data_IF_750632387226
#
_entry.id   IF_750632387226
#
_cell.length_a   1.000
_cell.length_b   1.000
_cell.length_c   1.000
_cell.angle_alpha   90.00
_cell.angle_beta   90.00
_cell.angle_gamma   90.00
#
_symmetry.space_group_name_H-M   'P 1'
#
loop_
_entity.id
_entity.type
_entity.pdbx_description
1 polymer ?
#
# COMPACT_ATOMS: atom_id res chain seq x y z
N UNK A 1 28.96 -68.18 -17.87
CA UNK A 1 27.82 -68.85 -18.52
C UNK A 1 27.26 -67.49 -19.92
N UNK A 2 27.63 -67.23 -20.97
CA UNK A 2 26.72 -67.27 -22.13
C UNK A 2 25.27 -65.73 -21.78
N UNK A 3 26.66 -64.51 -22.20
CA UNK A 3 26.66 -64.00 -23.92
C UNK A 3 25.78 -63.86 -24.68
N UNK A 4 25.33 -63.03 -24.79
CA UNK A 4 24.67 -61.99 -26.24
C UNK A 4 24.71 -60.57 -25.75
N UNK A 5 25.57 -59.53 -26.72
CA UNK A 5 26.18 -59.32 -28.01
C UNK A 5 25.40 -59.55 -28.95
N UNK A 6 25.39 -58.94 -29.94
CA UNK A 6 25.37 -57.70 -30.15
C UNK A 6 24.42 -56.84 -31.56
N UNK A 7 23.84 -55.57 -31.55
CA UNK A 7 24.65 -55.08 -32.57
C UNK A 7 24.53 -53.72 -32.70
N UNK A 8 25.42 -52.78 -33.54
CA UNK A 8 26.16 -51.28 -33.66
C UNK A 8 26.00 -50.76 -35.14
N UNK A 9 25.60 -49.80 -34.91
CA UNK A 9 25.76 -48.38 -36.27
C UNK A 9 25.60 -49.07 -38.01
N UNK A 10 25.29 -48.15 -38.48
CA UNK A 10 25.71 -47.08 -38.86
C UNK A 10 24.77 -46.05 -39.78
N UNK A 11 25.20 -44.82 -39.61
CA UNK A 11 24.38 -43.47 -39.72
C UNK A 11 24.61 -43.07 -41.59
N UNK A 12 23.14 -42.59 -42.37
CA UNK A 12 23.22 -41.76 -43.99
C UNK A 12 22.68 -40.78 -43.68
N UNK A 13 23.39 -39.77 -43.62
CA UNK A 13 23.35 -38.12 -44.16
C UNK A 13 22.21 -38.19 -45.30
N UNK A 14 21.54 -37.13 -45.23
CA UNK A 14 20.82 -36.41 -46.09
C UNK A 14 20.87 -34.84 -45.61
N UNK A 15 21.96 -34.46 -46.55
CA UNK A 15 21.62 -33.13 -46.64
C UNK A 15 20.86 -32.57 -47.71
N UNK A 16 19.75 -32.06 -47.16
CA UNK A 16 19.05 -30.95 -48.20
C UNK A 16 18.69 -30.08 -47.71
N UNK A 17 19.43 -28.78 -48.15
CA UNK A 17 19.39 -26.87 -47.75
C UNK A 17 17.90 -26.67 -48.69
N UNK A 18 17.34 -26.49 -47.57
CA UNK A 18 15.57 -25.68 -48.37
C UNK A 18 16.22 -23.91 -47.81
N UNK A 19 16.16 -23.40 -49.12
CA UNK A 19 16.53 -21.65 -48.73
C UNK A 19 15.19 -21.47 -47.93
N UNK A 20 15.65 -20.93 -46.99
CA UNK A 20 14.85 -19.58 -46.32
C UNK A 20 15.12 -18.76 -46.82
N UNK A 21 13.40 -19.06 -47.27
CA UNK A 21 12.62 -17.73 -48.00
C UNK A 21 12.52 -17.19 -46.49
N UNK A 22 12.69 -16.34 -45.98
CA UNK A 22 12.32 -15.66 -44.81
C UNK A 22 10.85 -14.39 -45.68
N UNK A 23 9.99 -14.71 -45.41
CA UNK A 23 8.89 -13.80 -45.49
C UNK A 23 9.01 -12.98 -44.42
N UNK A 24 9.54 -12.16 -44.39
CA UNK A 24 9.16 -10.73 -43.61
C UNK A 24 7.83 -10.45 -43.43
N UNK A 25 6.93 -11.22 -42.92
CA UNK A 25 5.65 -10.91 -42.35
C UNK A 25 6.35 -9.37 -41.91
N UNK A 26 6.23 -8.75 -41.78
CA UNK A 26 6.31 -7.26 -41.17
C UNK A 26 5.13 -7.61 -40.28
N UNK A 27 5.52 -7.69 -39.24
CA UNK A 27 4.53 -7.53 -37.99
C UNK A 27 5.14 -5.53 -38.00
N UNK A 28 4.31 -4.68 -38.32
CA UNK A 28 4.56 -3.54 -37.70
C UNK A 28 4.90 -3.80 -36.17
N UNK A 29 5.45 -2.91 -35.84
CA UNK A 29 5.60 -2.85 -34.31
C UNK A 29 3.83 -2.29 -34.00
N UNK A 30 3.24 -3.05 -33.71
CA UNK A 30 2.07 -2.47 -32.35
C UNK A 30 2.80 -1.75 -31.09
N UNK A 31 3.36 -0.96 -31.11
CA UNK A 31 3.21 0.27 -30.45
C UNK A 31 2.08 -0.13 -29.11
N UNK A 32 3.05 -0.98 -27.94
CA UNK A 32 1.80 -1.80 -27.34
C UNK A 32 0.68 -0.81 -27.05
N UNK A 33 -0.35 -1.29 -27.43
CA UNK A 33 -1.51 -0.60 -26.72
C UNK A 33 -1.67 -0.70 -25.58
N UNK A 34 -1.00 -0.15 -24.06
CA UNK A 34 -0.96 -0.25 -23.25
C UNK A 34 -2.38 -0.73 -22.38
N UNK A 35 -2.40 -2.28 -22.45
CA UNK A 35 -3.81 -2.51 -21.73
C UNK A 35 -3.95 -1.47 -20.64
N UNK A 36 -5.19 -0.74 -20.57
CA UNK A 36 -5.64 -0.14 -20.02
C UNK A 36 -6.38 -0.47 -18.54
N UNK A 37 -5.16 -0.73 -18.21
CA UNK A 37 -5.69 -1.25 -16.63
C UNK A 37 -6.88 -0.57 -15.81
N UNK A 38 -7.42 -1.31 -14.86
CA UNK A 38 -8.73 -0.08 -14.36
C UNK A 38 -8.43 0.77 -13.78
N UNK A 39 -8.91 2.21 -14.03
CA UNK A 39 -8.95 3.04 -13.42
C UNK A 39 -8.77 3.48 -12.15
N UNK A 40 -6.96 4.18 -11.95
CA UNK A 40 -6.71 4.68 -10.57
C UNK A 40 -8.05 4.93 -9.72
N UNK A 41 -8.28 5.11 -8.86
CA UNK A 41 -9.06 5.63 -7.62
C UNK A 41 -9.21 7.25 -7.93
N UNK A 42 -7.84 7.79 -8.46
CA UNK A 42 -7.55 9.71 -8.72
C UNK A 42 -7.94 9.55 -10.32
N UNK A 43 -7.47 8.38 -11.10
CA UNK A 43 -7.85 8.66 -12.32
C UNK A 43 -9.80 8.80 -12.42
N UNK A 44 -10.29 7.63 -11.45
CA UNK A 44 -11.96 7.75 -11.58
C UNK A 44 -12.40 9.17 -11.07
N UNK A 45 -11.86 9.75 -10.03
CA UNK A 45 -12.51 10.77 -9.53
C UNK A 45 -12.48 12.04 -10.38
N UNK A 46 -11.16 12.28 -10.98
CA UNK A 46 -10.93 13.05 -12.00
C UNK A 46 -12.05 12.94 -13.31
N UNK A 47 -11.98 11.82 -13.69
CA UNK A 47 -12.95 11.58 -14.97
C UNK A 47 -14.89 11.35 -14.68
N UNK A 48 -15.02 11.13 -13.44
CA UNK A 48 -16.50 10.76 -13.05
C UNK A 48 -16.96 12.09 -12.57
N UNK A 49 -16.41 13.62 -12.37
CA UNK A 49 -15.86 14.93 -11.91
C UNK A 49 -16.74 15.74 -13.18
N UNK A 50 -16.03 15.20 -14.24
CA UNK A 50 -16.26 15.94 -15.79
C UNK A 50 -17.59 15.32 -16.50
N UNK A 51 -17.80 14.13 -16.51
CA UNK A 51 -18.99 13.19 -16.63
C UNK A 51 -20.41 13.68 -15.87
N UNK A 52 -21.40 14.06 -16.76
CA UNK A 52 -22.26 14.11 -16.10
C UNK A 52 -22.69 12.56 -15.19
N UNK A 53 -23.63 12.87 -14.48
CA UNK A 53 -24.56 11.49 -13.77
C UNK A 53 -25.80 10.71 -15.09
N UNK A 54 -25.78 11.21 -16.07
CA UNK A 54 -27.23 10.79 -16.20
C UNK A 54 -27.29 9.40 -16.84
N UNK A 55 -27.73 8.08 -16.47
CA UNK A 55 -27.80 7.23 -16.56
C UNK A 55 -28.00 6.61 -18.15
N UNK A 56 -26.40 6.73 -19.17
CA UNK A 56 -27.10 5.62 -20.19
C UNK A 56 -25.51 5.24 -20.84
N UNK A 57 -25.28 4.73 -21.79
CA UNK A 57 -23.85 4.46 -22.25
C UNK A 57 -23.70 6.00 -22.65
N UNK A 58 -23.81 6.72 -23.04
CA UNK A 58 -23.37 7.89 -22.82
C UNK A 58 -22.37 8.63 -21.58
N UNK A 59 -22.78 7.99 -20.86
CA UNK A 59 -21.80 7.93 -19.62
C UNK A 59 -20.11 7.32 -19.68
N UNK A 60 -20.75 5.91 -20.43
CA UNK A 60 -19.66 4.92 -19.99
C UNK A 60 -18.63 5.68 -21.16
N UNK A 61 -19.14 5.92 -22.18
CA UNK A 61 -18.37 6.52 -23.17
C UNK A 61 -17.92 8.14 -22.76
N UNK A 62 -18.13 9.02 -22.35
CA UNK A 62 -17.60 10.03 -21.64
C UNK A 62 -16.67 9.70 -20.85
N UNK A 63 -16.39 8.59 -19.67
CA UNK A 63 -15.65 8.13 -18.81
C UNK A 63 -14.52 7.49 -19.64
N UNK A 64 -14.74 6.46 -20.86
CA UNK A 64 -13.43 6.34 -21.41
C UNK A 64 -12.92 7.64 -22.61
N UNK A 65 -13.71 8.28 -22.73
CA UNK A 65 -12.98 9.97 -23.58
C UNK A 65 -12.49 10.09 -22.97
N UNK A 66 -12.16 10.45 -21.89
CA UNK A 66 -11.70 11.17 -20.74
C UNK A 66 -10.68 10.66 -19.88
N UNK A 67 -10.44 9.39 -19.41
CA UNK A 67 -9.47 8.80 -19.67
C UNK A 67 -8.77 8.28 -20.16
N UNK A 68 -9.17 8.08 -21.29
CA UNK A 68 -8.22 8.21 -22.53
C UNK A 68 -7.32 9.50 -22.97
N UNK A 69 -8.15 10.49 -22.75
CA UNK A 69 -7.67 12.29 -23.33
C UNK A 69 -6.38 12.36 -21.43
N UNK A 70 -6.60 11.57 -20.63
CA UNK A 70 -5.96 12.05 -19.39
C UNK A 70 -4.25 10.90 -19.43
N UNK A 71 -4.79 10.04 -19.96
CA UNK A 71 -3.81 8.71 -19.95
C UNK A 71 -2.90 9.23 -21.14
N UNK A 72 -3.21 9.99 -22.40
CA UNK A 72 -2.39 10.29 -23.28
C UNK A 72 -1.29 11.45 -22.59
N UNK A 73 -1.84 12.23 -21.91
CA UNK A 73 -1.14 13.72 -21.62
C UNK A 73 -0.37 13.46 -20.35
N UNK A 74 -0.64 12.39 -19.18
CA UNK A 74 0.17 12.41 -18.39
C UNK A 74 -0.15 10.60 -17.84
N UNK A 75 -0.11 9.60 -18.78
CA UNK A 75 -0.02 8.23 -18.77
C UNK A 75 -0.95 7.91 -17.36
N UNK A 76 -0.63 6.33 -17.37
CA UNK A 76 -1.12 5.75 -16.12
C UNK A 76 -0.82 6.20 -14.87
N UNK A 77 -1.67 6.60 -13.95
CA UNK A 77 -1.93 7.05 -12.60
C UNK A 77 -0.77 8.35 -12.33
N UNK A 78 -0.63 9.20 -13.59
CA UNK A 78 -0.14 10.32 -13.77
C UNK A 78 1.73 10.11 -13.69
N UNK A 79 2.12 8.85 -14.27
CA UNK A 79 3.63 8.77 -13.82
C UNK A 79 4.32 9.30 -15.16
N UNK A 80 3.53 9.99 -16.22
CA UNK A 80 4.42 11.36 -16.82
C UNK A 80 4.56 12.45 -15.98
N UNK A 81 4.24 12.95 -15.11
CA UNK A 81 4.79 13.44 -14.74
C UNK A 81 5.90 13.70 -13.90
N UNK A 82 7.09 14.63 -13.52
CA UNK A 82 8.49 14.49 -13.19
C UNK A 82 7.86 14.66 -11.38
N UNK A 83 9.04 14.26 -10.43
CA UNK A 83 8.95 14.46 -9.23
C UNK A 83 9.13 16.13 -9.07
N UNK A 84 9.04 17.19 -9.80
CA UNK A 84 9.04 18.15 -9.45
C UNK A 84 7.37 19.04 -9.52
N UNK A 85 6.83 18.28 -10.75
CA UNK A 85 5.53 18.47 -10.88
C UNK A 85 4.45 18.15 -10.07
N UNK A 86 4.89 16.51 -9.73
CA UNK A 86 4.36 16.36 -8.37
C UNK A 86 3.76 17.37 -7.31
N UNK A 87 5.32 17.46 -6.88
CA UNK A 87 5.49 18.38 -5.77
C UNK A 87 4.85 19.52 -5.55
N UNK A 88 4.87 20.42 -7.06
CA UNK A 88 3.94 21.78 -7.05
C UNK A 88 2.63 21.10 -7.32
N UNK A 89 1.75 20.18 -7.87
CA UNK A 89 0.39 20.05 -7.61
C UNK A 89 0.06 19.89 -5.89
N UNK A 90 0.84 18.89 -5.18
CA UNK A 90 1.07 18.97 -3.90
C UNK A 90 0.42 20.00 -3.08
N UNK A 91 1.88 21.13 -3.23
CA UNK A 91 1.83 22.23 -2.48
C UNK A 91 0.56 23.07 -2.57
N UNK A 92 0.60 23.09 -4.02
CA UNK A 92 -0.80 24.11 -4.52
C UNK A 92 -2.29 23.59 -4.16
N UNK A 93 -2.54 22.60 -4.26
CA UNK A 93 -3.82 21.36 -3.82
C UNK A 93 -4.05 21.13 -2.44
N UNK A 94 -3.18 21.00 -1.62
CA UNK A 94 -3.03 20.53 -0.31
C UNK A 94 -4.27 21.08 0.75
N UNK A 95 -3.75 22.51 0.68
CA UNK A 95 -4.03 23.56 1.70
C UNK A 95 -5.65 23.76 1.28
N UNK A 96 -5.82 23.21 -0.46
CA UNK A 96 -7.87 23.31 -0.59
C UNK A 96 -7.97 21.98 -0.04
N UNK A 97 -7.44 20.85 0.14
CA UNK A 97 -8.13 20.00 0.79
C UNK A 97 -8.30 19.72 2.24
N UNK A 98 -7.59 20.30 2.88
CA UNK A 98 -7.60 21.06 4.36
C UNK A 98 -8.73 21.73 4.17
N UNK A 99 -8.89 22.50 3.80
CA UNK A 99 -10.33 23.82 4.19
C UNK A 99 -11.32 23.60 2.97
N UNK A 100 -11.61 22.98 2.31
CA UNK A 100 -12.88 22.83 1.20
C UNK A 100 -13.06 20.97 1.28
N UNK A 101 -12.10 20.56 1.64
CA UNK A 101 -12.20 19.31 1.69
C UNK A 101 -11.93 18.59 -0.12
N UNK A 102 -12.37 17.07 -0.18
CA UNK A 102 -12.48 16.16 -1.30
C UNK A 102 -12.75 17.05 -2.53
N UNK A 103 -14.11 17.60 -2.82
CA UNK A 103 -13.98 18.19 -3.99
C UNK A 103 -13.47 19.07 -4.70
N UNK A 104 -12.90 20.30 -3.68
CA UNK A 104 -12.34 21.02 -3.90
C UNK A 104 -10.96 21.19 -4.22
N UNK A 105 -10.51 19.63 -3.19
CA UNK A 105 -8.91 19.44 -3.88
C UNK A 105 -9.44 18.35 -5.14
N UNK A 106 -9.98 17.94 -6.08
CA UNK A 106 -10.30 17.41 -7.09
C UNK A 106 -10.35 18.53 -8.25
N UNK A 107 -11.19 19.69 -7.77
CA UNK A 107 -11.31 21.10 -8.74
C UNK A 107 -9.81 21.62 -8.70
N UNK A 108 -9.40 21.82 -7.64
CA UNK A 108 -7.53 22.13 -8.04
C UNK A 108 -6.75 21.15 -8.68
N UNK A 109 -6.83 20.28 -8.35
CA UNK A 109 -5.89 19.12 -9.47
C UNK A 109 -6.65 19.20 -10.70
N UNK A 110 -7.60 19.22 -10.83
CA UNK A 110 -8.43 18.98 -12.38
C UNK A 110 -8.01 20.50 -13.06
N UNK A 111 -7.93 21.63 -12.48
CA UNK A 111 -7.40 22.57 -12.85
C UNK A 111 -5.98 22.96 -13.02
N UNK A 112 -5.26 22.03 -12.15
CA UNK A 112 -3.51 22.29 -11.84
C UNK A 112 -3.13 21.63 -13.40
N UNK A 113 -3.65 20.48 -13.72
CA UNK A 113 -3.49 19.47 -14.64
C UNK A 113 -3.61 19.61 -16.18
N UNK A 114 -5.09 20.63 -16.62
CA UNK A 114 -5.56 21.51 -17.83
C UNK A 114 -4.17 22.54 -17.46
N UNK A 115 -3.94 23.24 -16.71
CA UNK A 115 -2.34 24.33 -17.05
C UNK A 115 -1.64 23.32 -17.46
N UNK A 116 -1.13 22.71 -16.86
CA UNK A 116 0.08 21.73 -16.78
C UNK A 116 0.23 21.22 -18.37
N UNK A 117 -0.98 20.45 -19.06
CA UNK A 117 -1.33 20.37 -20.14
C UNK A 117 -0.93 21.46 -21.36
N UNK A 118 -1.72 22.78 -21.14
CA UNK A 118 -1.79 23.65 -21.73
C UNK A 118 -0.25 24.15 -21.85
N UNK A 119 0.39 24.20 -21.03
CA UNK A 119 2.05 24.48 -20.91
C UNK A 119 2.99 23.60 -21.70
N UNK A 120 2.41 22.18 -21.89
CA UNK A 120 3.36 21.22 -23.14
C UNK A 120 3.14 21.01 -24.24
N UNK A 121 1.97 21.91 -24.46
CA UNK A 121 1.19 22.06 -26.07
C UNK A 121 0.99 20.88 -26.57
N UNK A 122 0.37 20.83 -27.68
CA UNK A 122 0.02 19.25 -28.33
C UNK A 122 2.06 18.76 -28.73
N UNK A 123 2.35 17.60 -28.28
CA UNK A 123 2.78 17.42 -28.41
C UNK A 123 2.56 17.08 -30.13
N UNK A 124 4.24 17.48 -31.03
CA UNK A 124 4.45 16.89 -32.49
C UNK A 124 5.13 14.95 -32.28
N UNK A 125 3.77 14.68 -32.64
CA UNK A 125 4.55 13.46 -33.01
C UNK A 125 5.91 12.99 -33.46
N UNK A 126 6.46 12.17 -33.08
CA UNK A 126 7.80 11.83 -32.57
C UNK A 126 8.49 11.96 -34.44
N UNK A 127 9.14 12.17 -34.76
CA UNK A 127 10.15 12.07 -35.79
C UNK A 127 11.40 12.18 -35.69
N UNK A 128 11.93 10.84 -35.79
CA UNK A 128 13.58 10.81 -35.80
C UNK A 128 14.44 12.12 -36.74
N UNK A 129 15.49 12.30 -36.14
CA UNK A 129 16.62 13.05 -37.16
C UNK A 129 16.81 14.47 -37.30
N UNK A 130 18.04 15.10 -36.37
CA UNK A 130 17.85 16.91 -36.95
C UNK A 130 18.49 17.66 -37.97
N UNK A 131 17.73 18.76 -37.50
CA UNK A 131 18.57 20.75 -37.95
C UNK A 131 19.27 20.30 -39.40
N UNK A 132 17.98 21.57 -39.41
CA UNK A 132 18.50 23.06 -39.41
C UNK A 132 17.75 23.99 -40.67
N UNK A 133 18.01 25.17 -40.27
CA UNK A 133 16.94 26.47 -40.96
C UNK A 133 16.34 26.59 -41.89
N UNK A 134 15.01 27.47 -41.93
CA UNK A 134 14.22 27.61 -43.13
C UNK A 134 14.67 29.21 -43.40
N UNK A 135 14.53 29.99 -44.56
CA UNK A 135 13.87 31.08 -44.23
C UNK A 135 12.42 31.10 -45.75
N UNK A 136 11.49 31.75 -45.37
CA UNK A 136 10.14 31.75 -45.73
C UNK A 136 10.17 32.64 -47.50
N UNK A 137 8.62 31.65 -48.15
CA UNK A 137 8.27 32.72 -49.29
C UNK A 137 7.15 31.80 -49.53
N UNK A 138 5.94 31.46 -50.31
CA UNK A 138 4.99 32.38 -50.35
C UNK A 138 3.88 32.07 -50.80
N UNK A 139 2.33 32.01 -50.36
CA UNK A 139 1.49 31.64 -50.74
C UNK A 139 0.65 31.95 -51.88
N UNK A 140 0.23 31.61 -53.04
CA UNK A 140 -1.33 31.66 -53.18
C UNK A 140 -2.20 30.06 -53.67
N UNK A 141 -3.16 30.24 -52.88
CA UNK A 141 -4.53 30.43 -53.30
C UNK A 141 -4.73 30.06 -54.75
N UNK A 142 -5.69 29.06 -54.42
CA UNK A 142 -6.77 28.55 -55.35
C UNK A 142 -7.94 28.22 -54.85
N UNK A 143 -9.06 28.58 -55.42
CA UNK A 143 -10.20 28.64 -55.12
C UNK A 143 -11.39 27.33 -55.22
N UNK A 144 -12.48 27.39 -54.54
CA UNK A 144 -13.10 25.84 -54.15
C UNK A 144 -14.14 26.44 -55.35
N UNK A 145 -14.41 24.93 -56.19
CA UNK A 145 -15.57 24.91 -56.88
C UNK A 145 -16.85 24.28 -56.38
N UNK A 146 -18.16 24.93 -56.94
CA UNK A 146 -19.13 24.26 -56.12
C UNK A 146 -20.23 23.46 -57.54
N UNK A 147 -20.64 22.55 -56.67
CA UNK A 147 -22.53 22.13 -56.91
C UNK A 147 -22.74 21.37 -58.38
N UNK A 148 -23.54 20.25 -58.40
CA UNK A 148 -24.65 20.17 -59.32
C UNK A 148 -25.13 18.47 -59.02
N UNK A 149 -26.23 17.82 -58.72
CA UNK A 149 -27.22 18.23 -58.33
C UNK A 149 -28.62 17.24 -58.51
N UNK A 150 -29.19 16.70 -58.08
CA UNK A 150 -30.58 15.56 -57.92
C UNK A 150 -31.40 15.98 -58.62
N UNK A 151 -31.96 14.98 -59.86
CA UNK A 151 -32.62 15.25 -61.18
C UNK A 151 -33.80 13.82 -60.20
N UNK A 152 -35.15 14.23 -60.40
CA UNK A 152 -36.16 13.45 -60.04
C UNK A 152 -37.01 13.62 -61.45
N UNK A 153 -37.97 12.91 -62.10
CA UNK A 153 -38.82 13.04 -62.66
C UNK A 153 -39.11 12.00 -64.06
N UNK A 154 -40.03 10.85 -63.84
CA UNK A 154 -41.21 11.07 -65.01
C UNK A 154 -41.93 10.45 -64.72
N UNK A 155 -43.29 10.28 -64.32
CA UNK A 155 -44.85 9.66 -64.65
C UNK A 155 -45.20 9.45 -65.77
N UNK A 156 -45.69 7.68 -66.05
CA UNK A 156 -46.23 7.54 -67.12
C UNK A 156 -47.12 6.06 -67.00
N UNK A 157 -48.14 6.80 -66.47
CA UNK A 157 -49.50 5.46 -66.18
C UNK A 157 -49.89 5.66 -68.07
N UNK A 158 -49.99 4.88 -68.94
CA UNK A 158 -50.78 4.19 -70.12
C UNK A 158 -51.20 2.96 -69.57
N UNK A 159 -52.83 3.01 -69.25
CA UNK A 159 -53.72 1.67 -69.72
C UNK A 159 -54.00 1.01 -70.55
N UNK A 160 -53.88 -0.26 -70.10
CA UNK A 160 -55.09 -0.53 -71.58
C UNK A 160 -54.70 -2.58 -72.06
N UNK A 161 -55.21 -3.20 -70.85
CA UNK A 161 -55.96 -4.23 -71.44
C UNK A 161 -55.86 -5.40 -72.27
N UNK A 162 -55.39 -6.22 -72.20
CA UNK A 162 -56.13 -7.19 -73.02
C UNK A 162 -56.31 -8.59 -72.00
N UNK A 163 -57.57 -9.34 -71.07
CA UNK A 163 -57.73 -10.23 -70.68
C UNK A 163 -57.90 -11.63 -71.53
N UNK A 164 -58.00 -12.61 -70.70
CA UNK A 164 -58.11 -13.96 -71.52
C UNK A 164 -56.65 -14.97 -71.52
N UNK A 165 -55.83 -15.40 -70.42
CA UNK A 165 -55.70 -16.89 -70.46
C UNK A 165 -55.68 -17.17 -68.97
N UNK A 166 -57.43 -17.35 -68.64
CA UNK A 166 -57.24 -17.74 -67.46
C UNK A 166 -57.76 -19.83 -67.37
N UNK A 167 -57.30 -20.25 -66.34
CA UNK A 167 -56.99 -21.72 -65.88
C UNK A 167 -55.99 -22.97 -66.83
N UNK A 168 -54.70 -22.21 -66.42
CA UNK A 168 -53.83 -23.56 -66.08
C UNK A 168 -52.71 -23.50 -64.94
N UNK A 169 -52.94 -22.18 -63.99
CA UNK A 169 -52.08 -21.39 -63.22
C UNK A 169 -52.96 -21.49 -61.69
N UNK A 170 -53.40 -22.51 -61.56
CA UNK A 170 -54.37 -23.01 -60.45
C UNK A 170 -54.01 -24.48 -59.52
N UNK A 171 -53.62 -25.43 -60.47
CA UNK A 171 -52.91 -26.73 -60.14
C UNK A 171 -51.35 -26.84 -59.87
N UNK A 172 -50.47 -26.00 -60.78
CA UNK A 172 -49.19 -26.01 -60.69
C UNK A 172 -48.26 -25.49 -59.93
N UNK A 173 -48.83 -24.35 -59.17
CA UNK A 173 -48.52 -23.53 -58.37
C UNK A 173 -48.24 -24.02 -57.02
N UNK A 174 -49.02 -25.02 -56.42
CA UNK A 174 -49.52 -25.98 -54.95
C UNK A 174 -48.04 -27.12 -55.16
N UNK A 175 -47.97 -27.27 -56.44
CA UNK A 175 -46.86 -28.02 -56.19
C UNK A 175 -45.17 -27.45 -56.08
N UNK A 176 -45.12 -26.39 -56.85
CA UNK A 176 -44.04 -25.94 -56.86
C UNK A 176 -43.62 -25.27 -55.34
N UNK A 177 -44.49 -24.71 -54.57
CA UNK A 177 -43.88 -24.17 -53.45
C UNK A 177 -43.79 -25.54 -52.73
N UNK A 178 -43.84 -26.82 -52.55
CA UNK A 178 -43.58 -27.70 -51.63
C UNK A 178 -42.14 -28.37 -52.38
N UNK A 179 -41.52 -27.77 -53.62
CA UNK A 179 -40.11 -28.29 -54.34
C UNK A 179 -39.20 -27.24 -53.95
N UNK A 180 -39.89 -26.44 -53.61
CA UNK A 180 -38.49 -25.09 -52.49
C UNK A 180 -38.04 -25.70 -50.93
N UNK A 181 -37.52 -26.96 -51.31
CA UNK A 181 -36.81 -28.01 -49.97
C UNK A 181 -35.74 -26.78 -50.14
N UNK A 182 -34.70 -26.78 -48.78
CA UNK A 182 -33.66 -26.23 -48.39
C UNK A 182 -32.76 -26.20 -49.34
N UNK A 183 -32.34 -25.50 -49.83
CA UNK A 183 -30.91 -25.70 -50.61
C UNK A 183 -29.52 -26.29 -49.32
N UNK A 184 -29.29 -27.24 -49.47
CA UNK A 184 -28.16 -28.12 -48.88
C UNK A 184 -27.08 -27.27 -48.46
N UNK A 185 -27.40 -26.54 -46.77
CA UNK A 185 -26.31 -25.81 -45.99
C UNK A 185 -24.95 -26.46 -46.06
N UNK A 186 -23.69 -25.79 -46.38
CA UNK A 186 -22.47 -26.53 -46.18
C UNK A 186 -21.81 -26.16 -44.69
N UNK A 187 -21.33 -27.10 -43.78
CA UNK A 187 -20.73 -26.71 -42.55
C UNK A 187 -19.31 -25.58 -42.79
N UNK A 188 -19.52 -24.59 -41.97
CA UNK A 188 -18.54 -23.73 -42.36
C UNK A 188 -17.01 -23.72 -41.94
N UNK A 189 -16.89 -24.92 -41.16
CA UNK A 189 -15.56 -25.54 -40.61
C UNK A 189 -15.24 -26.84 -41.31
N UNK A 190 -16.31 -28.05 -41.61
CA UNK A 190 -16.03 -28.93 -42.37
C UNK A 190 -16.45 -29.29 -43.68
N UNK A 191 -17.23 -28.27 -44.21
CA UNK A 191 -18.04 -28.12 -45.73
C UNK A 191 -18.76 -29.32 -45.60
N UNK A 192 -19.43 -30.60 -44.94
CA UNK A 192 -20.19 -31.10 -44.98
C UNK A 192 -21.67 -30.86 -45.08
N UNK A 193 -22.58 -31.52 -44.78
CA UNK A 193 -23.92 -31.67 -45.45
C UNK A 193 -24.52 -30.97 -43.31
N UNK A 194 -25.38 -29.73 -43.28
CA UNK A 194 -26.18 -29.38 -42.03
C UNK A 194 -27.09 -29.67 -42.41
N UNK A 195 -27.97 -30.65 -41.70
CA UNK A 195 -29.06 -31.09 -41.15
C UNK A 195 -29.94 -30.22 -40.27
N UNK A 196 -29.74 -28.90 -40.24
CA UNK A 196 -30.48 -28.09 -38.80
C UNK A 196 -30.18 -26.61 -39.56
N UNK A 197 -31.14 -25.57 -38.62
CA UNK A 197 -31.18 -24.36 -39.49
C UNK A 197 -29.84 -24.00 -38.12
N UNK A 198 -28.67 -24.06 -39.02
CA UNK A 198 -27.35 -22.91 -38.27
C UNK A 198 -26.11 -23.31 -38.62
N UNK A 199 -25.21 -22.60 -39.05
CA UNK A 199 -23.92 -22.75 -39.75
C UNK A 199 -22.64 -23.57 -39.55
N UNK A 200 -22.92 -25.13 -38.40
CA UNK A 200 -22.57 -26.16 -37.60
C UNK A 200 -22.97 -27.50 -38.33
N UNK A 201 -22.07 -28.51 -38.90
CA UNK A 201 -22.52 -29.70 -38.42
C UNK A 201 -22.78 -30.48 -36.94
N UNK A 202 -23.68 -30.98 -36.35
CA UNK A 202 -23.83 -31.71 -35.23
C UNK A 202 -22.44 -31.71 -35.00
N UNK A 203 -21.58 -32.53 -34.84
CA UNK A 203 -20.21 -33.10 -34.43
C UNK A 203 -19.47 -31.59 -34.81
N UNK A 204 -19.19 -31.00 -35.42
CA UNK A 204 -18.39 -29.63 -35.02
C UNK A 204 -19.46 -28.94 -33.95
N UNK A 205 -20.45 -28.91 -33.71
CA UNK A 205 -21.00 -28.22 -32.74
C UNK A 205 -20.40 -28.69 -31.81
N UNK A 206 -20.62 -29.86 -31.32
CA UNK A 206 -20.63 -31.26 -29.93
C UNK A 206 -18.90 -30.59 -29.74
N UNK A 207 -18.18 -30.42 -30.82
CA UNK A 207 -16.47 -30.34 -30.80
C UNK A 207 -16.39 -28.85 -30.30
N UNK A 208 -17.07 -27.76 -30.43
CA UNK A 208 -16.98 -26.76 -30.10
C UNK A 208 -17.33 -26.50 -28.97
N UNK A 209 -18.34 -27.03 -28.49
CA UNK A 209 -19.06 -26.71 -27.04
C UNK A 209 -18.06 -27.72 -26.38
N UNK A 210 -17.04 -28.95 -26.60
CA UNK A 210 -16.35 -29.22 -25.88
C UNK A 210 -15.03 -28.70 -25.33
N UNK A 211 -14.63 -27.83 -26.54
CA UNK A 211 -13.14 -26.82 -26.65
C UNK A 211 -13.70 -25.84 -25.65
N UNK A 212 -15.06 -25.14 -25.84
CA UNK A 212 -15.63 -24.20 -24.51
C UNK A 212 -15.59 -24.50 -23.69
N UNK A 213 -16.16 -26.09 -22.93
CA UNK A 213 -15.88 -26.46 -21.42
C UNK A 213 -14.83 -26.67 -21.11
N UNK A 214 -13.51 -27.14 -21.86
CA UNK A 214 -12.29 -27.11 -21.40
C UNK A 214 -11.47 -26.04 -21.25
N UNK A 215 -11.90 -25.06 -22.13
CA UNK A 215 -11.57 -23.60 -21.86
C UNK A 215 -11.93 -23.01 -20.44
N UNK A 216 -13.11 -23.62 -20.49
CA UNK A 216 -13.82 -22.75 -18.71
C UNK A 216 -13.26 -23.38 -17.93
N UNK A 217 -13.00 -25.10 -18.09
CA UNK A 217 -12.50 -25.75 -16.58
C UNK A 217 -10.71 -25.18 -16.57
N UNK A 218 -9.83 -24.60 -18.10
CA UNK A 218 -8.78 -24.26 -17.54
C UNK A 218 -9.07 -23.20 -16.96
N UNK A 219 -9.81 -21.75 -17.10
CA UNK A 219 -9.85 -20.84 -16.57
C UNK A 219 -10.39 -20.45 -14.94
N UNK A 220 -11.05 -21.69 -14.91
CA UNK A 220 -11.65 -21.87 -13.20
C UNK A 220 -10.41 -22.48 -12.84
N UNK A 221 -9.15 -23.18 -13.29
CA UNK A 221 -8.71 -23.60 -12.55
C UNK A 221 -7.30 -22.68 -12.13
N UNK A 222 -7.43 -22.08 -13.70
CA UNK A 222 -6.29 -20.58 -13.10
C UNK A 222 -6.29 -19.81 -12.31
N UNK A 223 -7.73 -19.55 -12.07
CA UNK A 223 -8.85 -19.12 -11.05
C UNK A 223 -8.32 -19.22 -9.55
N UNK A 224 -8.48 -20.71 -9.42
CA UNK A 224 -8.26 -21.38 -8.80
C UNK A 224 -7.22 -21.34 -7.80
N UNK A 225 -5.79 -21.24 -8.73
CA UNK A 225 -4.69 -21.52 -8.44
C UNK A 225 -4.58 -19.75 -7.99
N UNK A 226 -4.59 -18.68 -9.06
CA UNK A 226 -4.27 -17.16 -8.32
C UNK A 226 -5.41 -16.92 -6.93
N UNK A 227 -5.82 -17.65 -6.47
CA UNK A 227 -6.74 -17.26 -5.10
C UNK A 227 -6.10 -17.66 -4.23
N UNK A 228 -5.66 -19.16 -4.44
CA UNK A 228 -4.83 -19.76 -3.34
C UNK A 228 -3.34 -19.37 -2.90
N UNK A 229 -2.91 -18.95 -4.45
CA UNK A 229 -1.31 -18.07 -3.91
C UNK A 229 -1.87 -16.69 -3.27
N UNK A 230 -3.07 -16.08 -3.76
CA UNK A 230 -3.25 -14.44 -2.73
C UNK A 230 -3.09 -14.82 -1.40
N UNK A 231 -4.38 -16.13 -1.17
CA UNK A 231 -4.63 -16.25 0.45
C UNK A 231 -2.90 -17.12 0.81
N UNK A 232 -1.76 -17.58 0.31
CA UNK A 232 -0.54 -18.08 0.72
C UNK A 232 0.33 -16.45 1.47
N UNK A 233 -0.23 -15.73 0.04
CA UNK A 233 0.77 -14.43 0.47
C UNK A 233 -0.12 -13.62 1.77
N UNK A 234 -1.52 -13.19 2.06
CA UNK A 234 -1.78 -13.03 2.85
C UNK A 234 -1.60 -13.47 4.17
N UNK A 235 -1.81 -15.24 4.34
CA UNK A 235 -0.77 -16.07 5.21
C UNK A 235 0.25 -15.48 5.79
N UNK A 236 1.24 -15.25 4.39
CA UNK A 236 2.61 -15.07 4.73
C UNK A 236 3.04 -13.66 5.38
N UNK A 237 1.95 -12.14 4.65
CA UNK A 237 2.37 -10.99 5.56
C UNK A 237 1.34 -10.95 6.79
N UNK A 238 0.59 -11.47 7.33
CA UNK A 238 -0.26 -11.90 8.61
C UNK A 238 0.99 -12.68 9.14
N UNK A 239 1.72 -13.24 9.18
CA UNK A 239 2.49 -14.09 9.96
C UNK A 239 4.20 -13.16 10.18
N UNK A 240 4.09 -12.45 8.92
CA UNK A 240 5.28 -11.37 9.01
C UNK A 240 4.82 -10.08 9.86
N UNK A 241 3.67 -9.56 9.78
CA UNK A 241 3.25 -8.21 10.76
C UNK A 241 3.03 -9.10 12.52
N UNK A 242 2.52 -10.29 12.29
CA UNK A 242 2.51 -10.99 13.62
C UNK A 242 3.70 -11.19 14.73
N UNK A 243 4.79 -11.37 13.85
CA UNK A 243 6.37 -11.52 14.12
C UNK A 243 7.09 -10.09 14.28
N UNK A 244 6.69 -9.33 14.07
CA UNK A 244 7.23 -7.88 13.88
C UNK A 244 6.56 -7.44 14.98
N UNK A 245 5.57 -7.68 15.65
CA UNK A 245 4.43 -7.42 16.57
C UNK A 245 5.15 -7.64 17.73
N UNK A 246 5.33 -9.23 17.94
CA UNK A 246 6.36 -10.02 19.04
C UNK A 246 7.91 -9.60 19.27
N UNK A 247 8.15 -9.15 17.72
CA UNK A 247 9.94 -8.63 17.91
C UNK A 247 10.20 -7.23 18.97
N UNK A 248 8.81 -6.32 18.23
CA UNK A 248 8.73 -4.95 19.01
C UNK A 248 8.06 -4.96 20.43
N UNK A 249 7.55 -6.15 20.89
CA UNK A 249 7.00 -6.17 22.31
C UNK A 249 8.36 -6.89 23.24
N UNK A 250 8.93 -7.49 22.42
CA UNK A 250 10.02 -8.21 23.15
C UNK A 250 11.42 -6.78 23.41
N UNK A 251 11.77 -6.20 22.46
CA UNK A 251 12.30 -5.00 22.65
C UNK A 251 12.21 -3.94 23.67
N UNK A 252 10.75 -3.40 23.87
CA UNK A 252 10.36 -3.06 24.67
C UNK A 252 10.51 -3.53 25.82
N UNK A 253 9.93 -4.72 26.23
CA UNK A 253 10.22 -5.71 27.39
C UNK A 253 11.66 -5.60 27.86
N UNK A 254 13.08 -5.34 26.75
CA UNK A 254 14.38 -5.49 27.04
C UNK A 254 14.91 -4.46 27.41
N UNK A 255 14.09 -2.88 26.97
CA UNK A 255 14.07 -1.90 27.34
C UNK A 255 13.39 -1.68 28.69
N UNK A 256 12.65 -2.24 29.16
CA UNK A 256 12.09 -1.76 30.42
C UNK A 256 12.90 -2.75 31.41
N UNK A 257 13.36 -3.41 31.17
CA UNK A 257 14.08 -4.63 31.99
C UNK A 257 15.25 -3.53 32.42
N UNK A 258 15.96 -2.72 31.11
CA UNK A 258 17.01 -2.56 31.17
C UNK A 258 17.46 -1.04 32.43
N UNK A 259 15.89 -0.18 31.83
CA UNK A 259 15.94 0.52 33.17
C UNK A 259 15.23 0.17 34.31
N UNK A 260 14.59 -0.58 34.25
CA UNK A 260 14.27 -1.53 35.87
C UNK A 260 15.62 -1.82 36.49
N UNK A 261 16.65 -1.84 35.69
CA UNK A 261 17.70 -2.56 36.45
C UNK A 261 18.84 -1.28 36.62
N UNK A 262 18.88 -0.35 35.82
CA UNK A 262 19.76 1.21 36.36
C UNK A 262 18.81 2.13 37.13
N UNK A 263 17.35 1.76 37.19
CA UNK A 263 16.79 2.41 38.64
C UNK A 263 17.41 1.58 40.02
N UNK A 264 17.26 0.03 39.56
CA UNK A 264 17.44 -0.29 40.62
C UNK A 264 18.93 -0.14 41.50
N UNK A 265 20.09 -0.26 40.28
CA UNK A 265 21.49 0.19 40.71
C UNK A 265 21.52 2.14 41.28
N UNK A 266 20.60 2.68 40.49
CA UNK A 266 20.76 3.73 41.37
C UNK A 266 20.82 4.27 42.77
N UNK A 267 19.37 3.11 42.97
CA UNK A 267 18.53 3.16 43.81
C UNK A 267 19.83 2.44 45.22
N UNK A 268 20.30 1.84 44.82
CA UNK A 268 21.70 0.53 45.48
C UNK A 268 22.48 1.63 46.05
N UNK A 269 23.47 2.23 44.65
CA UNK A 269 23.69 3.50 44.75
C UNK A 269 24.28 4.37 46.13
N UNK A 270 22.26 4.61 45.79
CA UNK A 270 21.74 5.72 46.88
C UNK A 270 22.49 5.30 48.56
N UNK A 271 21.75 3.91 48.63
CA UNK A 271 21.65 3.22 49.83
C UNK A 271 22.63 3.46 50.38
N UNK A 272 23.79 2.56 49.24
CA UNK A 272 25.29 2.75 49.91
C UNK A 272 25.78 3.77 50.48
N UNK A 273 25.15 5.04 49.64
CA UNK A 273 26.16 6.21 50.18
C UNK A 273 25.06 6.84 51.31
N UNK A 274 24.06 6.97 51.84
CA UNK A 274 23.50 6.91 52.71
C UNK A 274 23.84 6.00 53.76
N UNK A 275 24.14 4.49 53.35
CA UNK A 275 25.04 4.08 54.97
C UNK A 275 26.22 4.32 55.04
N UNK A 276 27.22 5.39 54.25
CA UNK A 276 28.37 5.75 54.14
C UNK A 276 27.84 7.07 54.94
N UNK A 277 27.36 8.19 54.43
CA UNK A 277 26.98 9.18 55.35
C UNK A 277 26.75 8.83 57.16
N UNK A 278 25.84 7.48 57.53
CA UNK A 278 25.55 7.59 58.27
C UNK A 278 26.50 6.84 59.20
N UNK A 279 27.55 5.78 59.12
CA UNK A 279 28.65 5.51 59.34
C UNK A 279 29.35 6.28 59.69
N UNK A 280 29.58 7.41 58.93
CA UNK A 280 30.78 9.07 58.97
C UNK A 280 29.78 9.90 59.96
N UNK A 281 28.79 9.83 60.31
CA UNK A 281 27.97 10.77 60.82
C UNK A 281 28.23 9.93 62.01
N UNK A 282 28.14 9.00 62.57
CA UNK A 282 27.98 7.87 63.48
C UNK A 282 29.91 7.80 64.26
N UNK A 283 30.80 7.63 63.31
CA UNK A 283 31.95 8.32 63.76
C UNK A 283 32.36 9.44 64.56
N UNK A 284 31.87 10.72 63.92
CA UNK A 284 32.12 12.29 64.01
C UNK A 284 30.80 12.19 65.13
N UNK A 285 29.49 11.63 65.57
CA UNK A 285 29.27 11.69 66.87
C UNK A 285 29.93 10.78 68.22
N UNK A 286 30.24 10.00 68.38
CA UNK A 286 31.18 9.55 68.82
C UNK A 286 33.05 10.42 69.22
N UNK A 287 33.37 10.38 68.12
CA UNK A 287 35.07 11.42 68.27
C UNK A 287 33.98 12.74 69.10
N UNK A 288 33.13 13.56 68.77
CA UNK A 288 32.78 14.66 69.65
C UNK A 288 31.95 14.73 70.53
N UNK A 289 31.98 13.15 71.16
CA UNK A 289 31.33 13.00 72.79
C UNK A 289 32.62 12.81 73.64
N UNK A 290 32.52 14.04 74.27
CA UNK A 290 33.88 14.11 75.33
C UNK A 290 33.19 14.06 76.39
N UNK A 291 33.27 12.79 77.27
CA UNK A 291 32.98 12.46 78.48
C UNK A 291 33.27 13.36 79.86
N UNK A 292 34.68 14.07 79.59
CA UNK A 292 35.02 15.35 80.34
C UNK A 292 34.45 16.17 80.69
N UNK A 293 34.03 17.04 79.21
CA UNK A 293 33.05 17.80 79.11
C UNK A 293 31.40 17.79 79.63
N UNK A 294 30.71 16.58 79.62
CA UNK A 294 29.45 15.97 79.50
C UNK A 294 29.24 15.94 81.32
N UNK A 295 30.38 15.96 82.32
CA UNK A 295 30.62 15.68 83.56
C UNK A 295 31.00 16.78 83.91
N UNK A 296 31.36 18.11 83.04
CA UNK A 296 31.68 19.47 83.40
C UNK A 296 33.35 19.25 84.30
N UNK A 297 34.41 18.03 84.38
CA UNK A 297 35.05 17.78 85.11
C UNK A 297 36.63 17.54 83.97
N UNK A 298 37.73 18.54 84.50
CA UNK A 298 38.91 18.68 83.99
C UNK A 298 39.25 16.97 83.26
N UNK A 299 39.88 16.99 82.44
CA UNK A 299 40.77 16.08 81.94
C UNK A 299 41.65 15.44 82.61
N UNK A 300 42.27 15.71 83.75
CA UNK A 300 42.97 15.32 84.78
C UNK A 300 42.41 15.18 86.02
N UNK A 301 41.27 15.19 86.19
CA UNK A 301 40.61 14.90 86.89
C UNK A 301 40.86 13.62 87.93
N UNK A 302 41.05 13.52 89.26
CA UNK A 302 41.02 12.12 90.10
C UNK A 302 39.25 11.33 89.78
N UNK A 303 39.46 10.05 90.29
CA UNK A 303 38.32 9.07 89.93
C UNK A 303 37.69 10.13 91.20
N UNK A 304 37.59 10.14 92.28
CA UNK A 304 36.84 10.34 93.50
C UNK A 304 36.43 11.97 92.86
N UNK A 305 36.88 12.82 91.96
CA UNK A 305 36.25 14.30 91.79
C UNK A 305 35.28 13.72 90.28
N UNK A 306 35.25 13.04 89.57
CA UNK A 306 34.43 12.12 88.36
C UNK A 306 33.21 11.61 88.90
N UNK A 307 33.55 11.15 90.59
CA UNK A 307 32.51 10.39 90.67
C UNK A 307 31.57 11.23 91.74
N UNK A 308 31.99 12.20 92.03
CA UNK A 308 31.37 13.48 93.33
C UNK A 308 30.52 14.58 91.46
N UNK A 309 31.11 14.69 90.69
CA UNK A 309 30.58 15.22 89.42
C UNK A 309 29.14 14.45 89.01
N UNK A 310 29.68 12.99 88.75
CA UNK A 310 28.37 12.27 88.49
C UNK A 310 27.23 12.17 89.21
N UNK A 311 27.49 12.10 90.63
CA UNK A 311 25.93 12.27 91.69
C UNK A 311 25.32 13.47 91.40
N UNK A 312 26.02 14.74 91.51
CA UNK A 312 25.59 16.08 91.23
C UNK A 312 25.07 16.18 89.47
N UNK A 313 25.21 15.66 88.92
CA UNK A 313 24.84 15.51 87.28
C UNK A 313 23.68 14.89 87.12
N UNK A 314 23.49 13.05 87.81
CA UNK A 314 22.64 12.89 88.20
C UNK A 314 21.16 13.87 88.89
N UNK A 315 21.42 14.22 89.62
CA UNK A 315 20.57 15.03 90.73
C UNK A 315 19.95 15.62 89.73
N UNK A 316 20.66 16.73 89.00
CA UNK A 316 20.17 17.78 88.23
C UNK A 316 19.61 17.46 86.91
N UNK A 317 19.62 16.26 86.08
CA UNK A 317 18.78 15.66 85.19
C UNK A 317 18.30 14.59 85.71
N UNK A 318 17.37 14.75 87.06
CA UNK A 318 16.10 13.61 87.17
C UNK A 318 14.96 13.69 86.56
N UNK A 319 14.32 12.55 86.20
CA UNK A 319 13.34 12.81 85.64
C UNK A 319 12.00 13.55 86.21
N UNK A 320 11.92 13.18 87.41
CA UNK A 320 10.96 13.65 88.57
C UNK A 320 10.52 14.91 88.25
N UNK A 321 11.53 15.25 88.65
CA UNK A 321 11.79 17.32 88.40
C UNK A 321 11.21 18.21 87.12
N UNK A 322 11.01 17.14 85.91
CA UNK A 322 10.52 17.33 84.67
C UNK A 322 9.27 16.85 84.37
N UNK A 323 8.65 15.21 84.83
CA UNK A 323 8.01 14.59 84.80
C UNK A 323 6.12 15.75 84.73
N UNK A 324 5.98 17.21 85.05
CA UNK A 324 5.15 17.70 84.85
C UNK A 324 4.95 18.45 83.44
N UNK A 325 6.19 18.56 83.28
CA UNK A 325 6.68 19.47 81.94
C UNK A 325 6.42 18.54 80.49
N UNK A 326 6.58 19.54 79.10
CA UNK A 326 6.12 18.52 78.00
C UNK A 326 6.99 17.66 77.79
N UNK A 327 6.70 17.04 76.55
CA UNK A 327 7.22 15.78 76.21
C UNK A 327 8.69 16.09 75.75
N UNK A 328 8.90 17.26 74.93
CA UNK A 328 10.35 17.84 74.22
C UNK A 328 11.31 17.89 75.13
N UNK A 329 10.71 18.64 76.44
CA UNK A 329 12.16 18.78 77.82
C UNK A 329 11.70 17.46 78.66
N UNK A 330 11.15 16.38 78.63
CA UNK A 330 11.15 15.45 79.35
C UNK A 330 12.50 14.45 78.65
N UNK A 331 12.58 14.69 77.26
CA UNK A 331 13.38 13.54 76.18
C UNK A 331 14.32 14.62 76.25
N UNK A 332 14.71 15.71 76.06
CA UNK A 332 15.66 16.60 76.27
C UNK A 332 16.60 15.66 78.00
N UNK A 333 15.84 15.71 79.27
CA UNK A 333 16.09 15.65 80.17
C UNK A 333 16.72 13.87 80.62
N UNK A 334 15.69 12.97 79.35
CA UNK A 334 16.47 11.66 79.50
C UNK A 334 17.47 11.47 78.60
N UNK A 335 17.72 12.61 77.61
CA UNK A 335 19.00 11.94 76.34
C UNK A 335 20.08 12.79 77.57
N UNK A 336 19.96 13.77 78.48
CA UNK A 336 20.97 14.17 79.30
C UNK A 336 21.77 13.34 80.01
N UNK A 337 20.86 12.62 81.19
CA UNK A 337 20.79 12.05 82.02
C UNK A 337 21.48 10.82 81.44
N UNK A 338 21.19 9.79 80.46
CA UNK A 338 21.87 8.60 79.36
C UNK A 338 23.13 9.11 79.32
N UNK A 339 23.53 10.82 78.63
CA UNK A 339 25.07 11.24 78.20
C UNK A 339 25.85 11.15 79.67
N UNK A 340 25.31 11.51 80.58
CA UNK A 340 25.59 11.54 82.01
C UNK A 340 26.40 9.65 82.54
N UNK A 341 25.20 8.82 82.52
CA UNK A 341 25.56 7.98 82.84
C UNK A 341 26.71 7.01 81.77
N UNK A 342 26.44 7.51 80.34
CA UNK A 342 27.71 6.58 79.28
C UNK A 342 29.10 7.73 80.22
N UNK A 343 28.69 8.73 79.90
CA UNK A 343 30.20 9.49 79.92
C UNK A 343 30.98 8.78 81.86
N UNK A 344 30.53 8.61 82.11
CA UNK A 344 30.49 7.99 83.69
C UNK A 344 30.90 6.30 83.57
N UNK A 345 30.65 6.07 82.82
CA UNK A 345 30.88 4.26 82.06
C UNK A 345 32.30 4.27 81.74
N UNK A 346 31.88 5.27 80.50
CA UNK A 346 33.65 5.45 79.44
C UNK A 346 34.76 5.98 80.35
N UNK A 347 34.96 6.99 81.44
CA UNK A 347 35.63 7.09 82.47
C UNK A 347 36.37 6.37 83.40
N UNK A 348 35.31 5.26 83.96
CA UNK A 348 35.28 3.94 85.01
C UNK A 348 35.96 2.60 84.21
N UNK A 349 35.95 2.53 83.11
CA UNK A 349 36.75 1.37 82.36
C UNK A 349 37.92 2.00 82.48
#
# INVERSE_FOLDING_TARGET
MMSARCLQVPPIAWILIAPLTMRAVGQEPQVGTPDPGPPTAIEQALIERSCSATFTDAHQVCLSSQLNSLRADFGHDLNRLSGAERRALDSACNRIRTEQGREGYLDCLGAQLVALRNRRGPRPAATDAPALPRPPMSVPSAKPTPRAGPMSSVSGVWTGVALVTLFVAAGGALLAVKARRAAPRKCRVCGGDAQAAGDLCQKCHEAAEASRRAAAERADQKRAQQEELRRRREEEEEQRRRKARQAEEARLQQQEEARQREENARQREREEEDARRRSQAAVVSEEAFDPYAVLGVSKHASKEAIGMAYLEARSKYDLDHVSHLGVELQEHYKARARAVDRAYQMLTK
#
